data_IF_616073416472
#
_entry.id   IF_616073416472
#
_cell.length_a   1.000
_cell.length_b   1.000
_cell.length_c   1.000
_cell.angle_alpha   90.00
_cell.angle_beta   90.00
_cell.angle_gamma   90.00
#
_symmetry.space_group_name_H-M   'P 1'
#
loop_
_entity.id
_entity.type
_entity.pdbx_description
1 polymer ?
#
# COMPACT_ATOMS: atom_id res chain seq x y z
N UNK A 1 4.38 -28.91 11.75
CA UNK A 1 4.27 -27.74 10.63
C UNK A 1 3.18 -27.07 10.25
N UNK A 2 2.43 -26.42 10.54
CA UNK A 2 0.90 -25.93 10.20
C UNK A 2 1.16 -25.46 8.82
N UNK A 3 0.83 -25.42 7.77
CA UNK A 3 0.34 -25.03 6.31
C UNK A 3 -0.97 -24.69 6.48
N UNK A 4 -0.59 -23.05 6.72
CA UNK A 4 -1.97 -21.95 6.81
C UNK A 4 -2.74 -21.77 5.76
N UNK A 5 -3.42 -22.21 4.51
CA UNK A 5 -3.80 -21.76 3.58
C UNK A 5 -4.45 -20.72 3.94
N UNK A 6 -4.22 -19.86 3.79
CA UNK A 6 -4.78 -18.25 4.23
C UNK A 6 -5.71 -18.27 2.72
N UNK A 7 -7.16 -18.54 2.39
CA UNK A 7 -7.74 -18.15 1.24
C UNK A 7 -7.81 -16.23 1.42
N UNK A 8 -7.00 -16.01 0.93
CA UNK A 8 -7.09 -14.45 0.90
C UNK A 8 -8.11 -13.77 -0.18
N UNK A 9 -9.41 -12.98 0.12
CA UNK A 9 -10.19 -12.36 -0.56
C UNK A 9 -10.12 -10.50 -0.85
N UNK A 10 -9.83 -10.34 -2.01
CA UNK A 10 -10.21 -9.18 -2.56
C UNK A 10 -11.17 -8.29 -1.94
N UNK A 11 -10.91 -7.27 -1.19
CA UNK A 11 -12.29 -6.59 -0.50
C UNK A 11 -12.20 -5.19 -2.08
N UNK A 12 -11.17 -4.44 -1.71
CA UNK A 12 -11.43 -2.91 -2.91
C UNK A 12 -10.23 -3.25 -3.28
N UNK A 13 -9.99 -2.42 -4.82
CA UNK A 13 -9.38 -2.13 -5.74
C UNK A 13 -9.72 -0.82 -5.73
N UNK A 14 -8.38 -0.15 -5.90
CA UNK A 14 -8.14 1.01 -6.51
C UNK A 14 -7.31 1.48 -7.58
N UNK A 15 -7.32 1.80 -8.68
CA UNK A 15 -6.73 2.24 -9.46
C UNK A 15 -6.10 3.53 -10.03
N UNK A 16 -4.89 3.74 -9.47
CA UNK A 16 -4.43 5.62 -9.91
C UNK A 16 -4.13 5.52 -11.65
N UNK A 17 -4.38 5.85 -12.60
CA UNK A 17 -3.96 6.00 -14.07
C UNK A 17 -2.97 6.87 -14.07
N UNK A 18 -2.81 8.07 -13.51
CA UNK A 18 -2.14 9.19 -13.30
C UNK A 18 -0.49 8.46 -13.24
N UNK A 19 -0.24 7.49 -12.64
CA UNK A 19 0.34 6.69 -11.60
C UNK A 19 0.71 5.72 -11.93
N UNK A 20 -0.27 5.28 -12.64
CA UNK A 20 0.25 3.77 -13.13
C UNK A 20 0.22 2.21 -11.85
N UNK A 21 -0.94 3.15 -10.84
CA UNK A 21 -0.45 2.08 -9.46
C UNK A 21 -1.75 1.47 -8.87
N UNK A 22 -1.71 0.38 -8.62
CA UNK A 22 -3.39 -0.31 -8.71
C UNK A 22 -2.75 -0.82 -6.83
N UNK A 23 -4.23 -0.44 -5.86
CA UNK A 23 -3.89 -0.88 -4.98
C UNK A 23 -5.48 -1.48 -4.32
N UNK A 24 -4.81 -3.12 -3.30
CA UNK A 24 -5.64 -4.08 -3.66
C UNK A 24 -5.47 -4.27 -2.24
N UNK A 25 -7.02 -3.72 -1.16
CA UNK A 25 -7.25 -4.77 0.09
C UNK A 25 -8.06 -5.44 0.46
N UNK A 26 -6.64 -6.29 0.95
CA UNK A 26 -7.25 -7.94 1.03
C UNK A 26 -8.20 -8.45 2.65
N UNK A 27 -8.81 -9.54 2.69
CA UNK A 27 -9.86 -9.52 4.12
C UNK A 27 -8.87 -10.41 5.18
N UNK A 28 -7.24 -9.93 5.09
CA UNK A 28 -6.91 -10.55 6.23
C UNK A 28 -6.29 -8.72 6.81
N UNK A 29 -6.90 -8.02 6.42
CA UNK A 29 -6.48 -6.61 6.85
C UNK A 29 -5.03 -5.74 6.16
N UNK A 30 -4.38 -6.68 4.92
CA UNK A 30 -3.47 -6.75 4.01
C UNK A 30 -3.66 -6.02 3.11
N UNK A 31 -2.47 -4.92 2.83
CA UNK A 31 -2.81 -4.06 1.71
C UNK A 31 -1.47 -4.02 0.89
N UNK A 32 -1.85 -4.46 -0.82
CA UNK A 32 -0.84 -4.69 -1.16
C UNK A 32 -0.92 -3.78 -2.46
N UNK A 33 0.47 -2.72 -3.12
CA UNK A 33 0.56 -1.95 -4.01
C UNK A 33 0.80 -2.25 -4.86
N UNK A 34 0.41 -3.03 -6.01
CA UNK A 34 1.06 -3.18 -7.85
C UNK A 34 1.13 -1.65 -8.11
N UNK A 35 2.45 -1.81 -9.14
CA UNK A 35 3.21 -1.36 -9.95
C UNK A 35 3.88 -1.57 -11.07
N UNK A 36 4.16 -0.72 -12.05
CA UNK A 36 5.34 -1.31 -12.56
C UNK A 36 6.59 -1.05 -12.56
N UNK A 37 7.39 -1.70 -12.67
CA UNK A 37 8.71 -1.50 -11.95
C UNK A 37 9.48 -0.90 -13.21
N UNK A 38 9.52 -0.97 -14.26
CA UNK A 38 9.54 -0.24 -15.61
C UNK A 38 9.48 1.19 -15.46
N UNK A 39 8.33 1.13 -15.60
CA UNK A 39 7.94 3.22 -15.17
C UNK A 39 7.98 3.66 -13.82
N UNK A 40 8.57 3.71 -13.47
CA UNK A 40 8.88 4.93 -12.01
C UNK A 40 8.55 4.04 -10.44
N UNK A 41 9.60 3.49 -9.87
CA UNK A 41 9.64 3.07 -8.71
C UNK A 41 9.65 4.89 -7.40
N UNK A 42 9.70 5.48 -8.37
CA UNK A 42 10.04 6.87 -7.43
C UNK A 42 8.71 8.22 -7.62
N UNK A 43 7.25 7.90 -8.09
CA UNK A 43 6.16 8.37 -7.72
C UNK A 43 5.18 7.79 -6.93
N UNK A 44 4.17 8.69 -6.55
CA UNK A 44 2.98 7.91 -6.23
C UNK A 44 3.10 7.93 -4.70
N UNK A 45 2.28 6.78 -4.46
CA UNK A 45 2.43 6.17 -2.85
C UNK A 45 3.85 5.86 -2.14
N UNK A 46 4.71 4.98 -3.54
CA UNK A 46 5.92 4.72 -3.10
C UNK A 46 7.35 5.88 -2.65
N UNK A 47 6.85 7.23 -3.03
CA UNK A 47 7.54 8.40 -2.55
C UNK A 47 7.44 8.91 -0.51
N UNK A 48 6.27 8.60 -0.65
CA UNK A 48 5.63 8.95 1.05
C UNK A 48 6.32 7.23 2.05
N UNK A 49 6.77 6.31 1.33
CA UNK A 49 7.08 5.07 1.79
C UNK A 49 8.77 5.39 2.74
N UNK A 50 9.21 6.08 1.90
CA UNK A 50 10.92 6.91 2.46
C UNK A 50 10.38 8.37 3.35
N UNK A 51 9.54 8.81 3.69
CA UNK A 51 8.91 9.62 4.05
C UNK A 51 9.17 9.22 5.67
N UNK A 52 9.31 9.74 6.76
CA UNK A 52 9.62 10.23 7.90
C UNK A 52 8.02 9.91 8.56
N UNK A 53 7.55 9.06 9.21
CA UNK A 53 6.22 9.38 9.97
C UNK A 53 6.23 11.13 10.30
N UNK A 54 5.66 11.92 9.96
CA UNK A 54 5.30 12.78 11.46
C UNK A 54 5.08 12.45 12.55
N UNK A 55 5.79 12.47 13.46
CA UNK A 55 5.29 12.25 14.56
C UNK A 55 4.22 13.15 15.15
N UNK A 56 3.12 12.56 15.64
CA UNK A 56 1.84 13.29 15.85
C UNK A 56 1.83 14.54 16.59
N UNK A 57 1.68 15.20 16.03
CA UNK A 57 1.40 16.80 16.80
C UNK A 57 1.82 16.64 18.39
N UNK A 58 2.82 17.17 19.08
CA UNK A 58 3.12 17.46 20.30
C UNK A 58 1.99 17.72 20.39
N UNK A 59 1.05 17.76 21.37
CA UNK A 59 -0.81 18.62 22.17
C UNK A 59 -0.06 19.65 22.63
N UNK A 60 -0.60 20.71 21.80
CA UNK A 60 0.04 21.76 22.59
C UNK A 60 -0.58 22.12 23.62
N UNK A 61 0.20 22.02 24.86
CA UNK A 61 -0.51 22.64 26.01
C UNK A 61 -1.14 21.88 27.18
#
# INVERSE_FOLDING_TARGET
MQIMFRLLFCIRISWQPKINQILVGLSDGSLRLYYDSVYRISRGALLCVSRPLRTARQQEV
#
